data_IF_045517995278
#
_entry.id   IF_045517995278
#
_cell.length_a   1.000
_cell.length_b   1.000
_cell.length_c   1.000
_cell.angle_alpha   90.00
_cell.angle_beta   90.00
_cell.angle_gamma   90.00
#
_symmetry.space_group_name_H-M   'P 1'
#
loop_
_entity.id
_entity.type
_entity.pdbx_description
1 polymer ?
#
# COMPACT_ATOMS: atom_id res chain seq x y z
N UNK A 1 24.74 -4.80 7.54
CA UNK A 1 23.31 -4.53 6.67
C UNK A 1 23.33 -3.17 6.71
N UNK A 2 23.37 -2.90 5.49
CA UNK A 2 23.25 -0.83 4.99
C UNK A 2 21.68 -1.18 5.12
N UNK A 3 21.24 -0.55 6.33
CA UNK A 3 20.38 0.45 6.51
C UNK A 3 19.98 1.26 5.45
N UNK A 4 19.27 1.32 4.58
CA UNK A 4 19.19 2.14 3.47
C UNK A 4 18.13 2.24 3.75
N UNK A 5 17.92 3.32 5.17
CA UNK A 5 16.81 3.84 6.04
C UNK A 5 16.44 5.35 4.33
N UNK A 6 15.51 4.27 3.03
CA UNK A 6 15.68 5.49 1.69
C UNK A 6 14.65 6.37 2.48
N UNK A 7 14.35 7.73 2.83
CA UNK A 7 13.82 8.46 3.00
C UNK A 7 13.16 9.30 1.79
N UNK A 8 12.55 9.05 0.98
CA UNK A 8 11.82 9.32 -0.36
C UNK A 8 11.28 10.89 -0.29
N UNK A 9 11.34 11.87 -0.60
CA UNK A 9 11.12 13.37 -0.75
C UNK A 9 10.22 13.29 -2.27
N UNK A 10 8.75 13.34 -2.40
CA UNK A 10 8.01 13.17 -2.70
C UNK A 10 7.88 14.63 -3.28
N UNK A 11 8.29 16.21 -3.35
CA UNK A 11 8.19 17.03 -3.49
C UNK A 11 7.41 17.34 -4.65
N UNK A 12 6.85 18.44 -4.40
CA UNK A 12 5.75 18.75 -5.55
C UNK A 12 6.37 19.16 -7.20
N UNK A 13 7.84 18.23 -6.98
CA UNK A 13 8.87 18.38 -7.71
C UNK A 13 8.45 16.97 -8.94
N UNK A 14 7.89 15.94 -7.88
CA UNK A 14 7.94 14.64 -8.37
C UNK A 14 9.36 13.90 -8.98
N UNK A 15 10.29 14.27 -7.91
CA UNK A 15 11.23 13.77 -7.97
C UNK A 15 11.50 12.44 -7.05
N UNK A 16 12.33 11.39 -7.43
CA UNK A 16 12.70 10.06 -6.50
C UNK A 16 13.76 10.41 -6.12
N UNK A 17 14.86 10.87 -4.98
CA UNK A 17 15.89 10.90 -4.69
C UNK A 17 16.34 9.59 -3.62
N UNK A 18 17.39 8.60 -3.96
CA UNK A 18 17.55 7.70 -2.90
C UNK A 18 18.95 8.24 -2.57
N UNK A 19 18.83 8.05 -1.19
CA UNK A 19 19.67 8.78 -0.25
C UNK A 19 20.86 7.40 0.10
N UNK A 20 22.09 7.95 0.43
CA UNK A 20 23.00 7.29 1.85
C UNK A 20 22.93 8.20 2.97
N UNK A 21 21.95 7.87 3.90
CA UNK A 21 22.19 8.14 5.34
C UNK A 21 23.13 8.78 6.36
N UNK A 22 24.29 7.80 5.51
CA UNK A 22 25.32 7.88 6.60
C UNK A 22 26.57 9.16 5.45
N UNK A 23 26.31 9.28 4.35
CA UNK A 23 27.18 10.84 3.68
C UNK A 23 26.47 11.94 3.74
N UNK A 24 25.13 11.16 3.88
CA UNK A 24 24.14 12.81 3.47
C UNK A 24 24.04 12.71 1.96
N UNK A 25 24.66 12.07 0.46
CA UNK A 25 24.85 12.17 -0.36
C UNK A 25 23.45 11.37 -1.52
N UNK A 26 22.76 11.64 -2.67
CA UNK A 26 21.92 10.92 -3.14
C UNK A 26 23.11 9.82 -3.83
N UNK A 27 22.45 8.69 -4.11
CA UNK A 27 22.97 7.85 -4.74
C UNK A 27 22.24 7.51 -5.92
N UNK A 28 20.95 7.78 -6.04
CA UNK A 28 20.41 7.70 -7.49
C UNK A 28 19.28 9.23 -7.44
N UNK A 29 18.61 10.12 -8.32
CA UNK A 29 17.46 10.90 -8.70
C UNK A 29 17.22 9.70 -10.10
N UNK A 30 15.61 10.24 -10.05
CA UNK A 30 14.46 9.75 -10.81
C UNK A 30 13.61 10.76 -11.32
N UNK A 31 13.90 11.37 -12.32
CA UNK A 31 12.80 12.52 -12.59
C UNK A 31 12.19 12.21 -14.03
N UNK A 32 11.74 10.72 -14.18
CA UNK A 32 10.70 10.13 -15.02
C UNK A 32 9.45 10.14 -15.02
N UNK A 33 8.87 10.88 -13.41
CA UNK A 33 7.14 10.66 -12.93
C UNK A 33 6.98 12.31 -13.53
N UNK A 34 6.09 12.33 -14.67
CA UNK A 34 5.45 13.36 -15.26
C UNK A 34 4.62 13.85 -14.65
N UNK A 35 3.70 13.17 -13.08
CA UNK A 35 2.55 14.11 -12.29
C UNK A 35 3.04 13.35 -11.15
N UNK A 36 1.76 13.47 -9.85
CA UNK A 36 2.09 13.34 -8.37
C UNK A 36 2.36 11.64 -8.22
N UNK A 37 3.25 11.54 -7.55
CA UNK A 37 3.43 10.14 -6.95
C UNK A 37 2.80 10.17 -6.04
N UNK A 38 2.09 8.84 -5.86
CA UNK A 38 0.77 8.86 -4.62
C UNK A 38 1.52 7.96 -3.72
N UNK A 39 2.47 6.87 -3.96
CA UNK A 39 3.19 5.77 -2.99
C UNK A 39 4.38 5.29 -4.10
N UNK A 40 5.14 4.72 -2.92
CA UNK A 40 6.52 4.40 -3.46
C UNK A 40 6.43 2.57 -2.54
N UNK A 41 6.78 1.93 -3.06
CA UNK A 41 6.91 0.22 -2.17
C UNK A 41 8.19 -0.02 -2.43
N UNK A 42 8.85 -0.70 -1.51
CA UNK A 42 9.86 -1.93 -1.98
C UNK A 42 9.80 -3.40 -1.83
N UNK A 43 10.38 -4.02 -2.58
CA UNK A 43 10.64 -5.40 -1.83
C UNK A 43 11.10 -5.63 -1.00
N UNK A 44 10.42 -7.16 -0.42
CA UNK A 44 10.86 -7.47 0.98
C UNK A 44 12.37 -7.29 1.34
N UNK A 45 13.31 -7.89 -0.14
CA UNK A 45 14.80 -7.70 -0.13
C UNK A 45 15.36 -6.28 -0.45
N UNK A 46 14.72 -5.39 -1.04
CA UNK A 46 15.21 -4.47 -0.96
C UNK A 46 16.05 -4.01 -2.40
N UNK A 47 15.71 -5.23 -3.22
CA UNK A 47 16.29 -4.83 -4.58
C UNK A 47 15.87 -4.04 -6.07
N UNK A 48 14.32 -4.10 -5.50
CA UNK A 48 13.22 -3.40 -6.75
C UNK A 48 12.38 -2.25 -5.48
N UNK A 49 11.17 -1.25 -6.17
CA UNK A 49 10.95 -0.77 -5.63
C UNK A 49 9.89 -0.45 -6.62
N UNK A 50 8.18 -0.01 -6.62
CA UNK A 50 7.09 0.63 -7.09
C UNK A 50 6.45 1.44 -6.67
N UNK A 51 6.25 2.31 -7.69
CA UNK A 51 5.42 3.87 -7.76
C UNK A 51 4.47 3.99 -8.35
N UNK A 52 3.24 3.96 -7.81
CA UNK A 52 2.01 4.74 -8.34
C UNK A 52 2.05 6.17 -8.13
N UNK A 53 1.69 6.65 -9.58
CA UNK A 53 1.59 8.01 -10.14
C UNK A 53 0.03 8.40 -10.54
N UNK A 54 0.08 9.97 -10.63
CA UNK A 54 -1.70 10.17 -11.25
C UNK A 54 -1.67 10.06 -12.78
N UNK A 55 -0.78 9.57 -13.27
CA UNK A 55 -0.33 9.29 -14.83
C UNK A 55 -1.08 7.91 -14.92
N UNK A 56 -1.63 7.43 -14.06
CA UNK A 56 -1.64 5.46 -13.69
C UNK A 56 -0.95 4.64 -14.15
N UNK A 57 0.48 5.27 -14.35
CA UNK A 57 1.27 4.04 -14.48
C UNK A 57 2.05 3.36 -13.31
N UNK A 58 2.07 2.11 -13.39
CA UNK A 58 3.50 1.64 -12.42
C UNK A 58 4.34 1.31 -13.23
N UNK A 59 5.44 1.81 -12.96
CA UNK A 59 6.79 2.47 -13.77
C UNK A 59 6.82 1.81 -14.70
N UNK A 60 6.56 2.12 -16.43
CA UNK A 60 6.02 1.31 -17.86
C UNK A 60 5.21 0.51 -17.93
N UNK A 61 4.38 0.04 -17.02
CA UNK A 61 2.98 -1.04 -17.30
C UNK A 61 1.81 0.01 -17.20
N UNK A 62 0.70 -1.22 -17.64
CA UNK A 62 -0.40 -0.19 -17.86
C UNK A 62 -1.35 0.09 -16.47
N UNK A 63 -1.98 0.80 -17.07
CA UNK A 63 -2.78 1.51 -15.89
C UNK A 63 -3.60 0.29 -14.82
N UNK A 64 -3.45 -0.07 -13.43
CA UNK A 64 -3.69 -1.44 -12.37
C UNK A 64 -5.30 -1.24 -12.40
N UNK A 65 -5.97 0.11 -12.30
CA UNK A 65 -7.17 0.71 -12.27
C UNK A 65 -8.06 1.46 -13.82
N UNK A 66 -8.48 1.08 -13.96
CA UNK A 66 -9.41 1.78 -14.62
C UNK A 66 -10.11 3.30 -14.09
N UNK A 67 -10.22 3.74 -12.86
CA UNK A 67 -10.71 4.58 -12.36
C UNK A 67 -9.76 6.05 -12.19
N UNK A 68 -9.80 7.35 -12.14
CA UNK A 68 -8.99 8.44 -12.11
C UNK A 68 -8.85 8.74 -10.65
N UNK A 69 -9.09 8.24 -10.12
CA UNK A 69 -8.83 7.95 -8.36
C UNK A 69 -7.03 7.23 -8.34
N UNK A 70 -6.46 8.29 -6.75
CA UNK A 70 -5.10 7.89 -6.98
C UNK A 70 -5.34 6.21 -5.89
N UNK A 71 -4.49 5.44 -6.40
CA UNK A 71 -4.06 4.40 -5.99
C UNK A 71 -3.10 3.96 -5.38
N UNK A 72 -2.76 2.50 -4.91
CA UNK A 72 -1.74 2.40 -4.21
C UNK A 72 -1.10 0.99 -4.67
N UNK A 73 -0.04 1.25 -4.52
CA UNK A 73 0.94 -0.61 -5.03
C UNK A 73 1.84 -1.03 -3.82
N UNK A 74 1.61 -2.43 -3.45
CA UNK A 74 2.67 -2.62 -2.12
C UNK A 74 3.34 -3.78 -3.17
N UNK A 75 4.23 -4.11 -2.58
CA UNK A 75 5.20 -5.75 -2.47
C UNK A 75 4.69 -6.58 -1.68
N UNK A 76 4.22 -8.17 -2.29
CA UNK A 76 3.86 -9.17 -1.12
C UNK A 76 5.27 -9.80 -1.30
N UNK A 77 5.52 -10.79 -0.33
CA UNK A 77 6.54 -11.31 0.29
C UNK A 77 7.02 -12.20 -1.10
N UNK A 78 5.88 -12.98 -1.94
CA UNK A 78 6.74 -13.43 -2.96
C UNK A 78 6.84 -13.04 -4.29
N UNK A 79 6.88 -11.12 -4.23
CA UNK A 79 6.98 -10.56 -4.91
C UNK A 79 5.90 -9.63 -5.89
N UNK A 80 4.74 -10.44 -6.22
CA UNK A 80 3.81 -9.98 -6.36
C UNK A 80 3.33 -8.77 -6.20
N UNK A 81 2.48 -7.67 -6.75
CA UNK A 81 1.63 -6.50 -6.34
C UNK A 81 0.78 -6.60 -5.91
N UNK A 82 0.59 -6.30 -5.09
CA UNK A 82 -1.26 -5.87 -4.67
C UNK A 82 -1.12 -4.19 -4.27
N UNK A 83 -2.36 -3.80 -5.49
CA UNK A 83 -2.61 -2.92 -5.24
C UNK A 83 -4.14 -2.44 -5.06
N UNK A 84 -4.43 -1.08 -4.62
CA UNK A 84 -5.61 -0.22 -4.54
C UNK A 84 -5.99 0.63 -4.98
N UNK A 85 -7.23 0.40 -5.69
CA UNK A 85 -7.48 1.54 -6.44
C UNK A 85 -9.22 1.78 -6.92
N UNK A 86 -9.58 2.27 -8.12
CA UNK A 86 -11.04 2.42 -8.14
C UNK A 86 -11.30 1.87 -9.64
N UNK A 87 -12.23 1.56 -9.75
CA UNK A 87 -12.87 0.97 -11.13
C UNK A 87 -13.04 2.22 -12.18
N UNK A 88 -13.38 2.52 -13.03
CA UNK A 88 -14.18 3.91 -14.02
C UNK A 88 -15.41 3.84 -13.25
N UNK A 89 -16.68 3.21 -12.61
CA UNK A 89 -17.58 3.69 -11.98
C UNK A 89 -17.28 4.35 -10.61
N UNK A 90 -16.09 4.40 -10.46
CA UNK A 90 -15.34 4.76 -8.53
C UNK A 90 -15.86 3.96 -7.76
N UNK A 91 -15.90 2.10 -8.11
CA UNK A 91 -15.82 1.56 -6.98
C UNK A 91 -14.08 1.31 -6.14
N UNK A 92 -14.51 0.92 -5.20
CA UNK A 92 -13.38 0.85 -4.83
C UNK A 92 -12.34 -0.92 -5.33
N UNK A 93 -11.47 -0.75 -5.41
CA UNK A 93 -11.46 -2.33 -6.05
C UNK A 93 -9.60 -2.56 -5.65
N UNK A 94 -9.54 -4.18 -5.23
CA UNK A 94 -7.71 -4.44 -5.10
C UNK A 94 -7.62 -5.60 -6.41
N UNK A 95 -6.22 -5.28 -7.08
CA UNK A 95 -5.45 -6.34 -7.58
C UNK A 95 -4.56 -6.38 -7.10
N UNK A 96 -4.13 -8.17 -7.83
CA UNK A 96 -3.18 -8.60 -7.29
C UNK A 96 -2.64 -9.13 -8.98
N UNK A 97 -1.36 -8.62 -8.53
CA UNK A 97 -0.39 -8.45 -10.25
C UNK A 97 0.97 -9.10 -10.42
N UNK A 98 1.38 -10.08 -11.41
CA UNK A 98 2.42 -10.35 -11.20
C UNK A 98 3.23 -9.27 -12.18
N UNK A 99 4.60 -8.81 -11.23
CA UNK A 99 5.44 -7.83 -11.91
C UNK A 99 6.17 -8.48 -13.14
N UNK A 100 6.07 -9.57 -13.75
CA UNK A 100 6.99 -10.35 -14.63
C UNK A 100 5.81 -10.53 -15.82
N UNK A 101 4.36 -10.52 -15.87
CA UNK A 101 3.48 -10.55 -16.71
C UNK A 101 2.78 -9.55 -15.86
N UNK A 102 2.36 -8.39 -16.78
CA UNK A 102 1.42 -7.14 -15.88
C UNK A 102 0.53 -6.65 -17.43
N UNK A 103 0.01 -7.61 -18.12
CA UNK A 103 -1.17 -7.45 -18.98
C UNK A 103 -2.64 -8.04 -18.49
N UNK A 104 -2.60 -8.97 -17.31
CA UNK A 104 -3.61 -9.44 -16.43
C UNK A 104 -3.22 -9.60 -15.18
N UNK A 105 -4.15 -9.33 -14.40
CA UNK A 105 -4.25 -9.56 -12.74
C UNK A 105 -4.39 -10.84 -12.81
N UNK A 106 -3.57 -11.40 -11.86
CA UNK A 106 -4.00 -12.93 -10.91
C UNK A 106 -5.34 -13.01 -10.19
N UNK A 107 -6.16 -11.66 -9.36
CA UNK A 107 -6.76 -11.17 -8.77
C UNK A 107 -7.56 -9.63 -9.12
N UNK A 108 -8.85 -9.77 -8.94
CA UNK A 108 -9.23 -8.39 -9.55
C UNK A 108 -10.43 -8.30 -8.39
N UNK A 109 -10.94 -7.79 -7.55
CA UNK A 109 -11.98 -7.71 -6.27
C UNK A 109 -12.35 -6.32 -6.10
N UNK A 110 -13.63 -6.35 -6.59
CA UNK A 110 -14.46 -4.90 -6.45
C UNK A 110 -15.08 -5.14 -4.80
N UNK A 111 -15.12 -3.97 -4.19
CA UNK A 111 -14.77 -3.82 -3.06
C UNK A 111 -16.57 -3.60 -2.25
N UNK A 112 -16.26 -1.86 -2.73
CA UNK A 112 -17.72 -1.12 -2.12
C UNK A 112 -17.42 0.13 -3.04
N UNK A 113 -18.71 0.92 -3.13
CA UNK A 113 -18.98 2.36 -3.34
C UNK A 113 -17.96 3.51 -2.33
N UNK A 114 -17.45 3.25 -1.59
CA UNK A 114 -16.81 4.55 -0.71
C UNK A 114 -15.98 5.36 -1.15
N UNK A 115 -15.26 6.27 -1.03
CA UNK A 115 -14.77 7.25 -2.11
C UNK A 115 -13.35 7.52 -1.46
N UNK A 116 -13.22 6.91 -0.23
CA UNK A 116 -11.49 6.88 0.60
C UNK A 116 -10.71 5.86 -0.03
N UNK A 117 -9.55 6.73 -0.17
CA UNK A 117 -8.11 6.15 -1.05
C UNK A 117 -8.02 5.32 0.03
N UNK A 118 -7.60 3.46 -0.26
CA UNK A 118 -7.84 2.83 0.40
C UNK A 118 -6.14 2.81 1.54
N UNK A 119 -5.59 2.72 2.56
CA UNK A 119 -4.28 2.57 2.58
C UNK A 119 -4.20 0.89 3.05
N UNK A 120 -3.25 -0.03 2.13
CA UNK A 120 -2.83 -1.34 2.61
C UNK A 120 -1.52 -1.15 3.46
N UNK A 121 -1.64 -2.55 4.46
CA UNK A 121 -0.72 -2.82 5.23
C UNK A 121 -0.45 -4.45 4.81
N UNK A 122 0.46 -4.78 4.18
CA UNK A 122 0.89 -6.32 4.19
C UNK A 122 1.78 -6.73 5.27
N UNK A 123 1.08 -8.02 6.01
CA UNK A 123 2.29 -8.87 6.86
C UNK A 123 3.24 -9.86 6.01
N UNK A 124 4.21 -10.03 6.25
CA UNK A 124 4.93 -10.60 5.06
C UNK A 124 5.23 -12.08 5.90
N UNK A 125 4.89 -12.05 7.29
CA UNK A 125 4.92 -13.43 8.40
C UNK A 125 3.27 -14.28 7.98
N UNK A 126 2.39 -13.74 7.90
CA UNK A 126 0.92 -13.97 8.27
C UNK A 126 0.35 -14.10 6.69
N UNK A 127 0.94 -13.12 5.44
CA UNK A 127 0.23 -13.35 4.32
C UNK A 127 -0.53 -12.46 4.04
N UNK A 128 -1.35 -11.85 5.43
CA UNK A 128 -2.45 -10.70 5.43
C UNK A 128 -2.55 -9.39 5.20
N UNK A 129 -3.11 -8.94 4.38
CA UNK A 129 -3.04 -7.33 3.84
C UNK A 129 -4.66 -6.65 4.65
N UNK A 130 -4.53 -5.21 5.32
CA UNK A 130 -5.11 -4.78 6.18
C UNK A 130 -5.36 -3.75 5.65
N UNK A 131 -6.82 -3.15 5.20
CA UNK A 131 -7.17 -1.87 4.58
C UNK A 131 -7.81 -1.26 5.15
N UNK A 132 -7.78 -0.09 5.08
CA UNK A 132 -8.26 0.93 5.93
C UNK A 132 -8.16 2.32 5.03
N UNK A 133 -9.23 2.88 4.49
CA UNK A 133 -9.39 4.44 3.91
C UNK A 133 -9.92 5.68 4.83
N UNK A 134 -9.21 6.71 4.47
CA UNK A 134 -9.53 7.88 5.60
C UNK A 134 -10.88 7.86 5.47
N UNK A 135 -11.85 8.21 6.25
CA UNK A 135 -13.15 8.15 6.48
C UNK A 135 -13.85 7.11 6.94
N UNK A 136 -13.68 6.02 6.66
CA UNK A 136 -13.78 4.77 6.93
C UNK A 136 -14.06 4.63 8.03
N UNK A 137 -15.11 3.59 8.86
CA UNK A 137 -15.36 3.23 10.40
C UNK A 137 -15.03 1.94 10.51
N UNK A 138 -14.15 1.01 9.40
CA UNK A 138 -13.83 -0.37 9.42
C UNK A 138 -12.50 -0.78 8.66
N UNK A 139 -11.99 -1.61 9.48
CA UNK A 139 -10.49 -2.60 9.10
C UNK A 139 -11.08 -3.23 8.38
N UNK A 140 -11.07 -3.65 6.76
CA UNK A 140 -11.42 -4.93 6.40
C UNK A 140 -9.33 -5.45 5.79
N UNK A 141 -9.53 -7.06 6.02
CA UNK A 141 -8.43 -7.60 6.12
C UNK A 141 -8.73 -9.18 5.27
N UNK A 142 -7.70 -9.47 4.35
CA UNK A 142 -7.83 -10.51 3.41
C UNK A 142 -6.43 -11.17 3.70
N UNK A 143 -6.63 -12.55 3.29
CA UNK A 143 -4.93 -13.29 2.99
C UNK A 143 -5.01 -13.61 1.89
N UNK A 144 -3.44 -13.38 1.11
CA UNK A 144 -3.04 -13.37 -0.27
C UNK A 144 -2.28 -15.03 0.16
N UNK A 145 -2.85 -16.19 -1.17
CA UNK A 145 -2.37 -17.17 -1.32
C UNK A 145 -1.94 -17.69 -2.60
N UNK A 146 -1.23 -18.66 -2.99
CA UNK A 146 -1.41 -19.17 -3.83
C UNK A 146 -2.41 -20.25 -4.53
N UNK A 147 -3.46 -19.98 -3.74
CA UNK A 147 -4.73 -20.52 -3.96
C UNK A 147 -6.00 -19.86 -4.38
N UNK A 148 -6.22 -20.19 -5.57
CA UNK A 148 -7.65 -19.06 -6.23
C UNK A 148 -8.71 -19.36 -5.49
N UNK A 149 -9.40 -17.81 -4.77
CA UNK A 149 -9.07 -16.92 -5.77
C UNK A 149 -7.69 -16.08 -5.25
N UNK A 150 -6.91 -16.76 -4.56
CA UNK A 150 -5.45 -16.17 -4.21
C UNK A 150 -5.64 -14.88 -3.51
N UNK A 151 -6.82 -13.96 -3.28
CA UNK A 151 -7.00 -12.65 -2.24
C UNK A 151 -8.32 -13.31 -1.91
N UNK A 152 -8.17 -13.86 -0.25
CA UNK A 152 -9.14 -14.37 0.37
C UNK A 152 -9.52 -13.23 1.78
N UNK A 153 -10.67 -13.05 1.28
CA UNK A 153 -11.58 -11.95 2.70
C UNK A 153 -11.79 -12.81 4.04
N UNK A 154 -10.71 -12.36 5.21
CA UNK A 154 -11.03 -13.15 5.87
C UNK A 154 -12.08 -12.69 7.33
N UNK A 155 -12.16 -10.96 7.69
CA UNK A 155 -12.98 -10.38 7.99
C UNK A 155 -12.79 -9.02 8.24
N UNK A 156 -13.82 -8.24 8.73
CA UNK A 156 -13.59 -7.16 8.99
C UNK A 156 -13.58 -6.36 10.29
N UNK A 157 -12.99 -5.34 10.94
CA UNK A 157 -12.96 -4.66 12.35
C UNK A 157 -13.84 -3.60 12.01
N UNK A 158 -14.65 -3.06 12.77
CA UNK A 158 -15.88 -2.23 12.46
C UNK A 158 -16.00 -0.77 13.98
N UNK A 159 -16.07 -0.05 13.47
CA UNK A 159 -16.09 0.78 14.72
C UNK A 159 -17.49 1.88 14.22
N UNK A 160 -17.60 2.71 15.16
CA UNK A 160 -18.81 3.78 15.01
C UNK A 160 -18.32 5.34 14.88
N UNK A 161 -16.83 5.33 15.00
CA UNK A 161 -15.67 6.66 14.79
C UNK A 161 -15.21 6.41 13.12
N UNK A 162 -15.54 7.28 12.23
CA UNK A 162 -14.46 7.05 10.95
C UNK A 162 -12.81 8.02 11.67
N UNK A 163 -11.74 7.21 10.70
CA UNK A 163 -10.68 6.90 10.67
C UNK A 163 -10.48 8.44 9.93
N UNK A 164 -8.97 8.68 10.83
CA UNK A 164 -8.52 10.76 10.24
C UNK A 164 -7.01 10.18 9.69
N UNK A 165 -6.75 8.82 10.02
CA UNK A 165 -5.34 8.06 10.08
C UNK A 165 -5.24 6.72 10.52
N UNK A 166 -4.05 6.35 9.87
CA UNK A 166 -3.61 4.70 10.97
C UNK A 166 -2.22 5.00 10.85
N UNK A 167 -2.24 4.39 12.69
CA UNK A 167 -0.66 3.75 12.49
C UNK A 167 -0.43 2.45 12.78
N UNK A 168 0.36 1.37 12.64
CA UNK A 168 0.81 0.33 12.34
C UNK A 168 2.40 -0.02 13.04
N UNK A 169 1.65 -1.10 14.30
CA UNK A 169 2.90 -0.89 15.03
C UNK A 169 3.92 -2.63 14.21
N UNK A 170 5.10 -2.08 13.83
CA UNK A 170 5.89 -3.06 13.30
C UNK A 170 6.09 -4.20 14.85
N UNK A 171 6.04 -5.22 13.85
CA UNK A 171 6.43 -6.72 14.49
C UNK A 171 6.98 -6.80 15.91
N UNK A 172 8.20 -6.28 16.07
CA UNK A 172 9.04 -5.72 17.11
C UNK A 172 7.91 -5.20 18.43
N UNK A 173 6.82 -4.50 18.14
CA UNK A 173 6.30 -4.14 18.89
C UNK A 173 4.97 -4.74 19.35
N UNK A 174 4.56 -5.95 18.76
CA UNK A 174 3.52 -6.61 19.41
C UNK A 174 3.07 -7.61 20.58
N UNK A 175 2.18 -7.86 20.96
CA UNK A 175 2.43 -8.94 22.16
C UNK A 175 2.20 -10.20 22.15
N UNK A 176 3.50 -11.01 21.73
CA UNK A 176 3.27 -12.46 21.10
C UNK A 176 2.22 -12.89 22.51
N UNK A 177 2.84 -12.82 23.66
CA UNK A 177 2.32 -13.42 24.84
C UNK A 177 0.96 -13.94 24.69
N UNK A 178 0.23 -12.77 23.94
CA UNK A 178 -1.73 -12.95 23.54
C UNK A 178 -1.77 -12.99 21.96
N UNK A 179 -0.66 -13.68 21.30
CA UNK A 179 -0.82 -14.15 19.91
C UNK A 179 -1.12 -12.96 19.21
N UNK A 180 -0.81 -11.71 19.97
CA UNK A 180 -1.41 -10.41 18.96
C UNK A 180 -0.10 -10.17 17.38
N UNK A 181 -1.32 -10.43 16.17
CA UNK A 181 -0.55 -10.43 14.90
C UNK A 181 0.13 -9.06 14.57
N UNK A 182 -0.78 -7.84 14.88
CA UNK A 182 -0.79 -6.36 14.48
C UNK A 182 -1.58 -6.06 15.26
N UNK A 183 -0.86 -4.54 15.76
CA UNK A 183 -1.99 -3.31 16.27
C UNK A 183 -1.91 -2.36 15.43
N UNK A 184 -2.96 -1.67 15.44
CA UNK A 184 -3.24 -0.46 14.57
C UNK A 184 -3.67 0.48 15.30
N UNK A 185 -2.79 1.58 15.57
CA UNK A 185 -3.04 2.95 16.27
C UNK A 185 -3.91 3.79 15.52
N UNK A 186 -4.81 4.33 16.60
CA UNK A 186 -6.28 5.63 15.36
C UNK A 186 -5.59 6.55 16.17
N UNK A 187 -5.24 7.58 15.35
CA UNK A 187 -5.29 9.69 16.26
C UNK A 187 -6.54 9.72 16.42
N UNK A 188 -6.40 9.84 17.79
CA UNK A 188 -7.60 11.04 18.65
C UNK A 188 -7.73 12.38 18.29
N UNK A 189 -8.55 12.77 17.63
CA UNK A 189 -8.31 14.31 17.75
C UNK A 189 -8.39 14.84 19.12
N UNK A 190 -7.09 15.73 19.58
CA UNK A 190 -7.37 16.33 21.14
C UNK A 190 -8.75 17.13 21.32
N UNK A 191 -9.26 16.76 22.23
CA UNK A 191 -10.74 18.08 22.41
C UNK A 191 -9.85 19.12 22.96
N UNK A 192 -9.48 20.29 21.70
CA UNK A 192 -8.88 21.28 22.14
C UNK A 192 -9.87 21.81 24.07
N UNK A 193 -9.16 22.08 24.78
CA UNK A 193 -9.34 22.96 25.38
C UNK A 193 -9.38 24.11 25.34
#
# INVERSE_FOLDING_TARGET
>A
MVSIQCDFVSGGDNLIIIWNVGTGEPLMTMDDHLDLIYNISWTYNGSLFCTTCKDLRLRERLSPHEGIRPMRAIFTREGNIFTTGFTRMSQRELGLWDPTNFEEPIALLELDTSNGVLLAFYDPDTSIVFLSGKGDSSIRYFEITEERPYVHYISKFSSKEPQRGMGFMPKRGVDVSKCEIARHSRPRASSGT
#
